data_IF_469537961334
#
_entry.id   IF_469537961334
#
_cell.length_a   1.000
_cell.length_b   1.000
_cell.length_c   1.000
_cell.angle_alpha   90.00
_cell.angle_beta   90.00
_cell.angle_gamma   90.00
#
_symmetry.space_group_name_H-M   'P 1'
#
loop_
_entity.id
_entity.type
_entity.pdbx_description
1 polymer ?
#
# COMPACT_ATOMS: atom_id res chain seq x y z
N UNK A 1 17.30 10.65 -5.35
CA UNK A 1 17.35 10.73 -6.64
C UNK A 1 15.68 11.44 -7.31
N UNK A 2 16.06 12.86 -7.80
CA UNK A 2 14.91 14.09 -7.67
C UNK A 2 14.09 13.93 -8.65
N UNK A 3 14.03 12.64 -9.62
CA UNK A 3 12.99 12.02 -10.60
C UNK A 3 12.04 12.65 -10.51
N UNK A 4 11.34 13.06 -9.26
CA UNK A 4 10.02 13.32 -8.96
C UNK A 4 9.72 14.57 -8.11
N UNK A 5 10.47 15.29 -7.63
CA UNK A 5 10.74 16.91 -7.62
C UNK A 5 9.68 17.97 -7.87
N UNK A 6 9.50 17.57 -9.08
CA UNK A 6 8.66 18.68 -10.07
C UNK A 6 7.38 18.13 -10.32
N UNK A 7 7.02 16.80 -9.56
CA UNK A 7 6.02 16.14 -9.31
C UNK A 7 4.83 17.03 -8.75
N UNK A 8 4.14 18.49 -8.89
CA UNK A 8 3.35 19.77 -8.45
C UNK A 8 2.25 18.45 -6.98
N UNK A 9 1.51 17.60 -8.00
CA UNK A 9 0.59 16.58 -7.51
C UNK A 9 0.87 15.44 -6.87
N UNK A 10 1.61 15.70 -5.73
CA UNK A 10 2.36 14.49 -4.77
C UNK A 10 1.79 14.30 -3.66
N UNK A 11 2.08 13.31 -2.93
CA UNK A 11 1.96 12.72 -1.52
C UNK A 11 2.75 12.01 -0.96
N UNK A 12 3.77 12.57 0.37
CA UNK A 12 4.97 11.83 0.84
C UNK A 12 4.49 11.56 2.25
N UNK A 13 4.37 9.78 2.63
CA UNK A 13 4.45 9.12 3.40
C UNK A 13 5.51 8.80 3.80
N UNK A 14 5.93 8.59 5.72
CA UNK A 14 7.25 7.75 6.17
C UNK A 14 6.67 6.39 6.85
N UNK A 15 7.19 5.74 6.32
CA UNK A 15 7.16 3.79 6.83
C UNK A 15 8.45 3.45 6.77
N UNK A 16 8.62 2.75 7.86
CA UNK A 16 9.43 1.79 7.97
C UNK A 16 8.85 0.29 7.12
N UNK A 17 10.50 0.29 6.75
CA UNK A 17 10.26 -1.17 5.74
C UNK A 17 11.08 -2.35 6.63
N UNK A 18 10.48 -2.58 8.01
CA UNK A 18 11.12 -3.43 9.23
C UNK A 18 10.09 -4.38 9.68
N UNK A 19 10.09 -5.44 10.06
CA UNK A 19 9.55 -6.67 10.80
C UNK A 19 9.48 -6.19 12.15
N UNK A 20 7.97 -6.17 12.52
CA UNK A 20 7.96 -5.74 14.05
C UNK A 20 6.67 -4.71 14.30
N UNK A 21 5.53 -4.88 14.70
CA UNK A 21 4.42 -3.97 15.28
C UNK A 21 4.84 -2.82 15.40
N UNK A 22 6.08 -2.51 16.41
CA UNK A 22 6.35 -1.46 16.97
C UNK A 22 7.09 -0.53 15.96
N UNK A 23 7.38 -1.09 14.63
CA UNK A 23 8.12 -0.46 13.88
C UNK A 23 7.39 0.75 13.35
N UNK A 24 6.44 0.80 13.55
CA UNK A 24 5.45 2.18 13.12
C UNK A 24 4.08 1.99 13.32
N UNK A 25 4.57 3.73 14.65
CA UNK A 25 3.61 3.69 15.50
C UNK A 25 2.35 4.06 15.21
N UNK A 26 1.85 4.54 13.94
CA UNK A 26 0.52 4.65 13.25
C UNK A 26 0.24 3.89 11.81
N UNK A 27 0.60 2.57 11.55
CA UNK A 27 0.45 2.34 10.29
C UNK A 27 -0.35 1.97 9.68
N UNK A 28 -1.89 2.08 10.17
CA UNK A 28 -3.25 2.07 9.68
C UNK A 28 -3.40 3.41 9.19
N UNK A 29 -3.52 4.49 10.17
CA UNK A 29 -3.26 5.77 9.00
C UNK A 29 -2.17 6.20 8.11
N UNK A 30 -1.02 5.83 8.06
CA UNK A 30 -0.29 6.23 6.93
C UNK A 30 -0.98 5.20 5.64
N UNK A 31 -1.41 4.19 5.88
CA UNK A 31 -2.18 3.24 4.79
C UNK A 31 -3.36 3.70 4.48
N UNK A 32 -4.30 4.24 5.27
CA UNK A 32 -5.65 4.66 4.74
C UNK A 32 -5.22 6.33 4.10
N UNK A 33 -4.39 6.86 4.57
CA UNK A 33 -3.95 8.33 3.90
C UNK A 33 -3.39 7.85 2.41
N UNK A 34 -2.65 6.62 2.40
CA UNK A 34 -1.64 6.44 0.57
C UNK A 34 -3.12 6.37 0.11
N UNK A 35 -3.80 4.82 0.34
CA UNK A 35 -5.01 4.30 -0.35
C UNK A 35 -5.78 5.80 -0.81
N UNK A 36 -6.34 6.75 0.31
CA UNK A 36 -7.31 7.36 -0.09
C UNK A 36 -6.94 8.47 -1.13
N UNK A 37 -5.61 8.64 -0.99
CA UNK A 37 -4.85 9.35 -1.73
C UNK A 37 -5.13 8.67 -3.32
N UNK A 38 -4.33 7.66 -3.41
CA UNK A 38 -4.52 7.23 -4.82
C UNK A 38 -6.00 7.08 -5.38
N UNK A 39 -6.74 6.64 -4.10
CA UNK A 39 -8.34 7.22 -5.03
C UNK A 39 -8.85 8.38 -5.35
N UNK A 40 -8.43 9.41 -4.43
CA UNK A 40 -9.17 10.64 -4.76
C UNK A 40 -8.13 11.36 -6.15
N UNK A 41 -6.89 10.96 -6.67
CA UNK A 41 -5.86 10.99 -7.41
C UNK A 41 -6.72 10.40 -8.83
N UNK A 42 -6.98 9.21 -8.75
CA UNK A 42 -7.43 8.70 -9.58
C UNK A 42 -9.34 9.27 -10.16
N UNK A 43 -9.95 9.48 -9.01
CA UNK A 43 -11.25 9.85 -9.76
C UNK A 43 -11.13 11.68 -10.08
N UNK A 44 -9.85 12.18 -9.92
CA UNK A 44 -9.69 13.46 -10.38
C UNK A 44 -8.98 13.04 -11.85
N UNK A 45 -8.90 11.45 -12.29
CA UNK A 45 -8.67 11.69 -13.91
C UNK A 45 -7.17 11.26 -13.74
N UNK A 46 -6.54 11.35 -12.75
CA UNK A 46 -4.98 11.16 -13.01
C UNK A 46 -4.02 10.06 -13.16
N UNK A 47 -3.26 9.74 -13.52
CA UNK A 47 -2.38 8.53 -13.57
C UNK A 47 -1.79 8.09 -12.49
N UNK A 48 -1.68 7.67 -11.44
CA UNK A 48 -0.75 7.72 -10.29
C UNK A 48 0.06 6.20 -10.13
N UNK A 49 1.54 7.20 -9.50
CA UNK A 49 2.77 5.86 -9.35
C UNK A 49 2.97 5.94 -7.97
N UNK A 50 2.38 4.92 -7.50
CA UNK A 50 2.51 4.86 -5.69
C UNK A 50 4.12 3.80 -5.73
N UNK A 51 5.18 4.27 -5.07
CA UNK A 51 6.45 3.64 -5.46
C UNK A 51 7.56 3.85 -3.56
N UNK A 52 8.36 2.97 -3.84
CA UNK A 52 9.09 3.46 -2.52
C UNK A 52 10.13 3.33 -3.07
N UNK A 53 11.25 2.95 -2.01
CA UNK A 53 12.72 3.66 -2.51
C UNK A 53 13.28 2.33 -3.88
N UNK A 54 13.09 1.09 -3.09
CA UNK A 54 12.74 -0.65 -3.72
C UNK A 54 11.91 -0.85 -5.19
N UNK A 55 10.91 -0.07 -4.52
CA UNK A 55 9.41 -0.34 -5.34
C UNK A 55 8.99 -1.82 -4.80
N UNK A 56 9.31 -2.40 -3.89
CA UNK A 56 9.18 -4.00 -3.35
C UNK A 56 8.02 -3.94 -1.94
N UNK A 57 8.35 -3.95 -1.21
CA UNK A 57 7.49 -4.18 0.11
C UNK A 57 6.73 -3.38 0.37
N UNK A 58 6.86 -1.70 0.77
CA UNK A 58 6.31 -0.60 0.85
C UNK A 58 4.98 -0.44 -0.11
N UNK A 59 6.00 -0.53 -1.02
CA UNK A 59 4.87 0.00 -2.41
C UNK A 59 4.13 -1.57 -2.81
N UNK A 60 4.07 -2.16 -2.40
CA UNK A 60 3.36 -3.66 -2.49
C UNK A 60 2.00 -3.86 -1.26
N UNK A 61 2.36 -2.85 -0.08
CA UNK A 61 1.69 -3.25 1.10
C UNK A 61 0.54 -2.18 0.56
N UNK A 62 0.93 -0.82 0.33
CA UNK A 62 -0.13 -0.15 -0.59
C UNK A 62 -0.96 -0.16 -1.44
N UNK A 63 -0.42 -1.04 -2.81
CA UNK A 63 -0.90 -1.40 -3.71
C UNK A 63 -2.05 -2.96 -3.66
N UNK A 64 -1.62 -3.54 -2.54
CA UNK A 64 -2.51 -4.47 -1.83
C UNK A 64 -3.38 -4.00 -1.49
N UNK A 65 -2.97 -2.98 0.17
CA UNK A 65 -4.35 -2.25 0.39
C UNK A 65 -5.90 -1.66 -0.47
N UNK A 66 -5.00 -0.94 -1.69
CA UNK A 66 -5.64 -0.16 -2.51
C UNK A 66 -6.51 -1.60 -2.96
N UNK A 67 -5.81 -2.29 -3.68
CA UNK A 67 -7.03 -3.23 -4.54
C UNK A 67 -8.24 -4.04 -3.34
N UNK A 68 -7.52 -4.38 -2.08
CA UNK A 68 -8.82 -4.75 -1.58
C UNK A 68 -9.52 -4.13 -1.12
N UNK A 69 -9.96 -2.71 -0.77
CA UNK A 69 -10.80 -1.55 -1.00
C UNK A 69 -11.58 -1.49 -2.18
N UNK A 70 -10.63 -1.46 -3.56
CA UNK A 70 -10.96 -1.26 -4.67
C UNK A 70 -11.93 -2.65 -5.24
N UNK A 71 -11.50 -3.69 -4.99
CA UNK A 71 -11.90 -5.10 -5.55
C UNK A 71 -12.81 -5.83 -4.48
N UNK A 72 -12.86 -5.46 -3.41
CA UNK A 72 -13.33 -6.73 -2.22
C UNK A 72 -12.42 -8.19 -2.28
N UNK A 73 -11.09 -7.76 -2.40
CA UNK A 73 -10.25 -8.71 -2.37
C UNK A 73 -9.30 -8.98 -0.52
N UNK A 74 -9.72 -10.22 -0.42
CA UNK A 74 -9.01 -10.92 0.88
C UNK A 74 -7.34 -10.77 0.66
N UNK A 75 -6.64 -10.50 1.83
CA UNK A 75 -5.13 -10.39 1.41
C UNK A 75 -4.45 -11.05 0.56
N UNK A 76 -4.95 -12.47 0.24
CA UNK A 76 -4.29 -13.73 -0.31
C UNK A 76 -4.60 -13.05 -1.73
N UNK A 77 -5.57 -12.87 -2.10
CA UNK A 77 -6.12 -12.42 -3.68
C UNK A 77 -5.47 -11.44 -3.89
N UNK A 78 -5.27 -9.89 -3.00
CA UNK A 78 -4.54 -9.08 -2.94
C UNK A 78 -2.77 -9.33 -3.65
N UNK A 79 -2.10 -10.34 -2.46
CA UNK A 79 -1.17 -10.76 -3.15
C UNK A 79 -0.72 -11.59 -4.42
N UNK A 80 -1.66 -12.25 -4.84
CA UNK A 80 -1.65 -13.11 -5.90
C UNK A 80 -1.70 -11.80 -7.06
N UNK A 81 -2.37 -10.72 -7.31
CA UNK A 81 -3.41 -9.79 -7.91
C UNK A 81 -1.78 -8.87 -8.53
N UNK A 82 -1.04 -8.51 -7.24
CA UNK A 82 0.01 -7.74 -7.45
C UNK A 82 1.36 -8.55 -7.82
N UNK A 83 1.60 -9.65 -7.22
CA UNK A 83 2.66 -10.59 -7.83
C UNK A 83 2.60 -10.98 -9.55
N UNK A 84 1.64 -11.58 -9.96
CA UNK A 84 1.48 -11.61 -11.17
C UNK A 84 1.67 -10.27 -12.36
N UNK A 85 1.63 -9.16 -11.55
CA UNK A 85 1.87 -7.96 -12.44
C UNK A 85 2.90 -7.21 -11.99
N UNK A 86 3.61 -7.84 -10.57
CA UNK A 86 4.84 -6.53 -10.74
C UNK A 86 6.30 -7.62 -10.28
N UNK A 87 6.73 -7.59 -11.25
CA UNK A 87 7.58 -8.63 -10.81
C UNK A 87 8.99 -8.61 -9.64
N UNK A 88 8.89 -7.03 -9.36
CA UNK A 88 10.11 -6.40 -7.90
C UNK A 88 9.40 -6.53 -6.92
N UNK A 89 7.96 -7.05 -6.40
CA UNK A 89 7.49 -7.22 -5.13
C UNK A 89 7.97 -8.44 -4.72
N UNK A 90 7.82 -8.18 -3.41
CA UNK A 90 8.33 -8.96 -2.44
C UNK A 90 7.71 -9.36 -0.91
N UNK A 91 7.34 -10.32 -1.19
CA UNK A 91 6.11 -9.65 0.47
C UNK A 91 7.52 -10.72 1.83
N UNK A 92 8.37 -9.91 1.90
CA UNK A 92 9.40 -9.99 2.84
C UNK A 92 8.96 -9.72 4.36
N UNK A 93 8.10 -8.68 4.43
CA UNK A 93 7.93 -8.45 5.71
C UNK A 93 6.32 -8.40 6.14
N UNK A 94 6.42 -9.41 6.98
CA UNK A 94 5.30 -10.28 7.51
C UNK A 94 4.25 -9.59 8.38
N UNK A 95 5.25 -8.24 9.10
CA UNK A 95 3.66 -7.23 9.73
C UNK A 95 3.10 -6.97 8.93
N UNK A 96 3.43 -6.34 7.36
CA UNK A 96 2.61 -5.83 6.34
C UNK A 96 1.80 -6.72 6.42
N UNK A 97 1.85 -7.98 5.71
CA UNK A 97 0.73 -9.06 5.57
C UNK A 97 -0.13 -9.25 6.49
N UNK A 98 0.47 -9.53 8.12
CA UNK A 98 -0.39 -9.99 9.31
C UNK A 98 -1.65 -8.53 9.33
N UNK A 99 -0.75 -7.16 9.32
CA UNK A 99 -1.93 -5.64 9.20
C UNK A 99 -2.75 -5.93 8.25
N UNK A 100 -2.84 -6.38 6.79
CA UNK A 100 -3.35 -6.13 5.78
C UNK A 100 -4.42 -7.15 6.19
N UNK A 101 -4.14 -8.55 6.76
CA UNK A 101 -5.28 -9.47 7.25
C UNK A 101 -6.27 -9.18 8.47
N UNK A 102 -5.73 -8.72 9.22
CA UNK A 102 -6.15 -8.41 10.76
C UNK A 102 -6.57 -7.12 11.06
N UNK A 103 -6.19 -5.78 10.52
CA UNK A 103 -6.36 -4.67 10.74
C UNK A 103 -7.00 -4.14 9.44
N UNK A 104 -6.75 -4.20 8.18
CA UNK A 104 -7.36 -3.55 6.94
C UNK A 104 -8.74 -4.23 6.80
N UNK A 105 -8.13 -5.54 6.66
CA UNK A 105 -9.91 -6.29 6.07
C UNK A 105 -10.82 -5.96 6.81
N UNK A 106 -11.93 -5.27 6.22
CA UNK A 106 -13.32 -5.02 6.44
C UNK A 106 -13.64 -6.86 7.54
N UNK A 107 -13.86 -6.04 8.86
CA UNK A 107 -14.07 -7.68 9.65
C UNK A 107 -15.69 -7.74 9.24
N UNK A 108 -16.21 -8.37 8.97
CA UNK A 108 -17.80 -8.96 8.65
C UNK A 108 -18.16 -8.33 9.80
N UNK A 109 -19.38 -7.37 9.27
CA UNK A 109 -20.00 -6.89 10.23
C UNK A 109 -21.14 -8.14 10.73
N UNK A 110 -20.87 -9.00 11.40
CA UNK A 110 -22.11 -9.94 11.81
C UNK A 110 -23.40 -9.24 12.70
#
# INVERSE_FOLDING_TARGET
DGRLDHHTVRRELYMRDEVGHDENVNLLAAVEDAVSTVDALLADGHRVLVHCHGGRSRTGLVLKAWAMRRYGFTEVEAHEWLEQRWYRYAPWNTTFTEFLRDTWEPKVRV
#
